data_IF_781894095878
#
_entry.id   IF_781894095878
#
_cell.length_a   1.000
_cell.length_b   1.000
_cell.length_c   1.000
_cell.angle_alpha   90.00
_cell.angle_beta   90.00
_cell.angle_gamma   90.00
#
_symmetry.space_group_name_H-M   'P 1'
#
loop_
_entity.id
_entity.type
_entity.pdbx_description
1 polymer ?
#
# COMPACT_ATOMS: atom_id res chain seq x y z
N UNK A 1 9.41 12.10 -15.68
CA UNK A 1 7.99 12.41 -16.89
C UNK A 1 7.66 12.79 -17.93
N UNK A 2 7.84 14.53 -17.16
CA UNK A 2 7.49 15.10 -18.45
C UNK A 2 8.13 15.36 -19.36
N UNK A 3 9.58 15.16 -20.31
CA UNK A 3 10.26 15.13 -20.85
C UNK A 3 10.29 13.72 -21.89
N UNK A 4 9.75 12.52 -20.87
CA UNK A 4 9.25 11.06 -21.69
C UNK A 4 7.90 11.20 -22.35
N UNK A 5 6.78 12.44 -22.37
CA UNK A 5 6.00 12.32 -23.11
C UNK A 5 5.75 12.39 -24.60
N UNK A 6 6.31 13.11 -25.44
CA UNK A 6 6.68 13.15 -26.50
C UNK A 6 6.93 11.84 -27.50
N UNK A 7 7.62 10.69 -26.72
CA UNK A 7 8.07 9.42 -27.24
C UNK A 7 7.29 8.73 -26.93
N UNK A 8 6.86 8.54 -25.72
CA UNK A 8 5.64 7.86 -25.19
C UNK A 8 4.36 7.78 -26.01
N UNK A 9 3.78 9.13 -26.31
CA UNK A 9 2.88 9.27 -27.33
C UNK A 9 2.84 8.73 -28.90
N UNK A 10 4.10 8.88 -29.24
CA UNK A 10 4.66 8.36 -30.72
C UNK A 10 5.16 6.88 -30.77
N UNK A 11 4.84 6.09 -29.71
CA UNK A 11 5.49 4.66 -29.69
C UNK A 11 6.69 4.23 -29.56
N UNK A 12 8.01 5.65 -29.64
CA UNK A 12 9.34 5.48 -29.25
C UNK A 12 9.42 5.22 -28.11
N UNK A 13 9.16 5.19 -26.68
CA UNK A 13 9.35 4.81 -25.57
C UNK A 13 8.29 4.13 -24.91
N UNK A 14 9.26 3.01 -23.87
CA UNK A 14 7.84 2.69 -23.07
C UNK A 14 7.74 3.75 -21.62
N UNK A 15 6.01 3.92 -21.81
CA UNK A 15 5.30 4.80 -20.54
C UNK A 15 5.94 4.25 -19.05
N UNK A 16 6.01 3.10 -19.00
CA UNK A 16 6.48 2.91 -17.88
C UNK A 16 7.96 2.90 -17.18
N UNK A 17 8.55 2.31 -18.23
CA UNK A 17 10.50 2.31 -18.11
C UNK A 17 10.75 3.68 -16.99
N UNK A 18 10.19 5.11 -17.42
CA UNK A 18 10.73 6.05 -16.64
C UNK A 18 9.97 5.97 -15.13
N UNK A 19 9.33 5.04 -14.89
CA UNK A 19 8.50 4.86 -13.76
C UNK A 19 9.15 4.17 -12.67
N UNK A 20 9.53 3.02 -13.09
CA UNK A 20 10.57 1.70 -12.35
C UNK A 20 11.68 1.66 -12.98
N UNK A 21 12.99 2.30 -13.84
CA UNK A 21 14.05 2.37 -13.85
C UNK A 21 14.72 3.98 -13.22
N UNK A 22 14.06 5.16 -13.20
CA UNK A 22 14.58 6.41 -12.57
C UNK A 22 14.39 6.71 -11.23
N UNK A 23 14.92 5.60 -10.32
CA UNK A 23 14.85 6.01 -9.11
C UNK A 23 13.32 5.79 -8.46
N UNK A 24 13.46 5.98 -7.26
CA UNK A 24 12.43 5.49 -6.60
C UNK A 24 11.01 6.33 -6.77
N UNK A 25 10.80 7.14 -7.69
CA UNK A 25 9.84 7.92 -8.14
C UNK A 25 8.48 7.30 -8.52
N UNK A 26 8.00 5.98 -8.90
CA UNK A 26 7.19 5.07 -8.41
C UNK A 26 6.77 5.38 -6.86
N UNK A 27 7.60 4.94 -5.87
CA UNK A 27 7.21 4.99 -4.50
C UNK A 27 7.23 6.37 -4.21
N UNK A 28 7.82 7.23 -4.74
CA UNK A 28 7.88 8.60 -4.42
C UNK A 28 5.78 9.01 -4.89
N UNK A 29 5.89 8.72 -6.32
CA UNK A 29 4.26 9.30 -6.97
C UNK A 29 2.95 8.56 -5.74
N UNK A 30 3.54 7.41 -5.28
CA UNK A 30 2.83 6.90 -5.13
C UNK A 30 2.48 7.15 -3.38
N UNK A 31 3.56 7.81 -2.37
CA UNK A 31 3.37 8.33 -1.01
C UNK A 31 2.95 9.80 -1.54
N UNK A 32 3.22 10.65 -2.17
CA UNK A 32 3.38 12.20 -2.52
C UNK A 32 2.50 12.22 -3.16
N UNK A 33 1.68 12.10 -4.16
CA UNK A 33 1.17 12.48 -5.33
C UNK A 33 -0.49 11.99 -5.17
N UNK A 34 -0.94 10.85 -3.82
CA UNK A 34 -1.93 10.26 -3.39
C UNK A 34 -1.48 10.76 -2.06
N UNK A 35 -3.39 12.07 -1.70
CA UNK A 35 -3.13 12.11 0.01
C UNK A 35 -3.87 10.97 0.95
N UNK A 36 -2.58 10.43 1.11
CA UNK A 36 -2.21 9.12 1.15
C UNK A 36 -3.01 9.12 2.81
N UNK A 37 -2.31 10.48 3.77
CA UNK A 37 -2.60 11.18 5.35
C UNK A 37 -3.81 11.62 5.51
N UNK A 38 -4.68 11.54 4.31
CA UNK A 38 -6.54 12.23 4.52
C UNK A 38 -6.79 10.54 4.76
N UNK A 39 -6.77 9.34 3.84
CA UNK A 39 -7.02 8.08 3.76
C UNK A 39 -6.71 6.98 4.77
N UNK A 40 -5.38 7.15 5.20
CA UNK A 40 -4.60 6.87 6.68
C UNK A 40 -5.58 7.09 7.60
N UNK A 41 -5.90 8.01 7.67
CA UNK A 41 -6.45 8.95 8.84
C UNK A 41 -7.78 8.16 9.27
N UNK A 42 -8.68 8.68 7.68
CA UNK A 42 -10.11 7.65 7.99
C UNK A 42 -9.90 6.21 7.77
N UNK A 43 -9.01 5.34 7.30
CA UNK A 43 -9.27 4.05 7.53
C UNK A 43 -8.58 3.79 8.92
N UNK A 44 -7.43 4.51 10.22
CA UNK A 44 -7.68 4.53 11.34
C UNK A 44 -8.87 4.81 12.02
N UNK A 45 -9.25 5.83 11.86
CA UNK A 45 -11.02 6.20 12.30
C UNK A 45 -11.63 5.28 12.27
N UNK A 46 -11.70 4.55 11.31
CA UNK A 46 -12.97 3.35 11.07
C UNK A 46 -12.53 1.81 11.92
N UNK A 47 -11.14 1.69 11.16
CA UNK A 47 -10.62 0.26 11.65
C UNK A 47 -10.07 0.82 13.30
N UNK A 48 -10.22 1.73 14.27
CA UNK A 48 -9.61 1.10 15.25
C UNK A 48 -10.86 1.00 15.97
N UNK A 49 -12.39 1.44 16.23
CA UNK A 49 -13.51 1.22 16.83
C UNK A 49 -14.12 0.17 16.47
N UNK A 50 -13.65 -1.00 14.90
CA UNK A 50 -13.80 -2.31 15.12
C UNK A 50 -12.96 -3.19 15.05
N UNK A 51 -11.81 -2.78 15.45
CA UNK A 51 -11.02 -3.67 17.02
C UNK A 51 -11.28 -3.66 18.19
N UNK A 52 -12.12 -2.54 18.57
CA UNK A 52 -12.40 -3.18 19.43
C UNK A 52 -13.81 -4.42 19.68
N UNK A 53 -14.63 -4.67 18.87
CA UNK A 53 -15.80 -5.41 18.62
C UNK A 53 -15.43 -7.03 18.29
N UNK A 54 -13.98 -6.72 17.00
CA UNK A 54 -13.70 -7.60 16.63
C UNK A 54 -11.87 -8.39 16.99
N UNK A 55 -11.98 -9.42 17.12
CA UNK A 55 -10.51 -10.15 17.08
C UNK A 55 -9.97 -10.65 15.92
N UNK A 56 -10.85 -10.97 15.42
CA UNK A 56 -10.32 -12.23 14.45
C UNK A 56 -10.61 -11.95 12.93
N UNK A 57 -10.37 -10.33 12.77
CA UNK A 57 -10.51 -9.79 11.39
C UNK A 57 -9.96 -11.11 10.44
N UNK A 58 -10.87 -10.87 9.01
CA UNK A 58 -9.70 -11.78 7.71
C UNK A 58 -9.90 -10.22 6.71
N UNK A 59 -8.72 -9.70 6.40
CA UNK A 59 -8.66 -8.28 5.26
C UNK A 59 -7.93 -9.08 4.09
N UNK A 60 -8.86 -8.90 3.27
CA UNK A 60 -8.27 -8.62 1.56
C UNK A 60 -7.92 -7.59 1.25
N UNK A 61 -6.62 -7.32 0.76
CA UNK A 61 -6.39 -5.95 0.12
C UNK A 61 -6.07 -6.19 -1.30
N UNK A 62 -6.42 -5.47 -2.29
CA UNK A 62 -6.84 -5.78 -3.62
C UNK A 62 -5.77 -4.78 -4.15
N UNK A 63 -4.52 -4.64 -4.83
CA UNK A 63 -4.43 -3.65 -5.39
C UNK A 63 -2.70 -2.97 -4.31
N UNK A 64 -2.51 -3.86 -3.65
CA UNK A 64 -1.74 -3.50 -2.34
C UNK A 64 -0.10 -2.74 -2.93
N UNK A 65 0.31 -3.14 -4.31
CA UNK A 65 1.34 -1.97 -4.96
C UNK A 65 2.35 -1.99 -3.82
N UNK A 66 2.81 -0.95 -3.34
CA UNK A 66 4.27 -0.51 -2.57
C UNK A 66 3.98 -0.93 -0.79
N UNK A 67 2.74 -1.12 -0.65
CA UNK A 67 2.26 -1.33 0.63
C UNK A 67 2.25 0.16 1.58
N UNK A 68 1.94 0.96 0.81
CA UNK A 68 1.26 2.43 1.82
C UNK A 68 0.31 1.98 1.94
N UNK A 69 -0.96 2.08 1.54
CA UNK A 69 -2.32 1.35 2.18
C UNK A 69 -2.29 0.19 3.58
N UNK A 70 -1.33 -0.67 3.25
CA UNK A 70 -0.83 -1.81 3.69
C UNK A 70 -0.63 -1.06 5.43
N UNK A 71 0.75 -0.65 5.44
CA UNK A 71 1.17 -0.07 6.87
C UNK A 71 0.25 0.59 7.55
N UNK A 72 -0.96 1.14 7.16
CA UNK A 72 -1.56 1.93 8.05
C UNK A 72 -2.78 1.19 8.85
N UNK A 73 -2.88 0.00 7.43
CA UNK A 73 -4.12 -0.83 7.92
C UNK A 73 -3.79 -1.80 9.58
N UNK A 74 -2.20 -2.40 8.93
CA UNK A 74 -1.71 -2.71 10.12
C UNK A 74 -1.22 -2.31 11.46
N UNK A 75 -0.99 -0.90 11.15
CA UNK A 75 -0.38 -0.46 12.26
C UNK A 75 -2.18 0.15 13.49
N UNK A 76 -2.96 0.11 12.60
CA UNK A 76 -4.55 0.43 13.34
C UNK A 76 -5.16 -1.14 13.77
N UNK A 77 -4.89 -2.47 13.63
CA UNK A 77 -5.17 -3.51 13.84
C UNK A 77 -3.74 -4.42 14.64
N UNK A 78 -2.70 -4.00 14.49
CA UNK A 78 -1.70 -4.60 15.30
C UNK A 78 -0.67 -3.99 15.62
N UNK A 79 -0.86 -2.66 16.67
CA UNK A 79 -0.29 -1.56 17.16
C UNK A 79 0.90 -1.75 17.74
N UNK A 80 1.48 -3.12 18.18
CA UNK A 80 2.19 -3.44 19.05
C UNK A 80 3.55 -4.26 18.13
N UNK A 81 3.13 -4.61 16.46
CA UNK A 81 3.98 -5.04 15.94
C UNK A 81 4.18 -6.41 15.61
N UNK A 82 4.06 -7.03 17.05
CA UNK A 82 4.36 -8.27 17.17
C UNK A 82 3.16 -9.23 17.05
N UNK A 83 3.67 -10.89 16.45
CA UNK A 83 2.35 -11.94 17.47
C UNK A 83 2.13 -11.89 18.80
N UNK A 84 2.42 -11.12 19.56
CA UNK A 84 2.08 -11.40 20.83
C UNK A 84 0.11 -11.59 20.82
N UNK A 85 0.26 -12.64 21.74
CA UNK A 85 -0.66 -13.58 21.68
C UNK A 85 -2.19 -12.52 22.41
N UNK A 86 -2.79 -11.67 21.87
CA UNK A 86 -3.85 -10.66 22.45
C UNK A 86 -3.89 -9.18 21.63
N UNK A 87 -2.60 -9.17 21.20
CA UNK A 87 -2.27 -7.45 20.81
C UNK A 87 -2.78 -7.68 19.13
N UNK A 88 -2.92 -8.45 18.30
CA UNK A 88 -4.00 -8.19 17.19
C UNK A 88 -5.12 -8.65 16.91
N UNK A 89 -5.61 -7.79 16.42
CA UNK A 89 -6.95 -7.86 15.70
C UNK A 89 -7.15 -8.97 14.76
N UNK A 90 -6.34 -9.68 14.02
CA UNK A 90 -6.29 -9.78 12.93
C UNK A 90 -6.41 -11.31 12.71
N UNK A 91 -6.96 -11.86 12.46
CA UNK A 91 -6.63 -13.29 12.01
C UNK A 91 -6.01 -13.71 11.15
N UNK A 92 -6.51 -13.22 9.79
CA UNK A 92 -5.38 -13.41 8.40
C UNK A 92 -5.40 -11.92 7.94
N UNK A 93 -4.34 -11.68 7.15
CA UNK A 93 -4.20 -10.43 6.27
C UNK A 93 -3.75 -11.15 4.69
N UNK A 94 -4.19 -11.08 3.97
CA UNK A 94 -3.92 -11.20 2.28
C UNK A 94 -3.93 -10.22 1.45
N UNK A 95 -2.52 -9.90 1.33
CA UNK A 95 -2.08 -9.11 0.48
C UNK A 95 -1.77 -9.70 -1.15
N UNK A 96 -2.41 -8.51 -2.15
CA UNK A 96 -2.64 -9.17 -3.28
C UNK A 96 -2.00 -8.06 -4.14
N UNK A 97 -1.47 -8.08 -5.22
CA UNK A 97 -1.63 -6.99 -6.20
C UNK A 97 -1.78 -8.32 -7.64
N UNK A 98 -1.76 -7.47 -8.83
CA UNK A 98 -1.61 -8.23 -10.25
C UNK A 98 -0.30 -8.32 -10.52
N UNK A 99 0.56 -7.65 -9.94
CA UNK A 99 2.17 -8.00 -10.46
C UNK A 99 3.00 -7.96 -9.60
N UNK A 100 3.39 -9.36 -9.28
CA UNK A 100 4.23 -10.42 -8.49
C UNK A 100 5.72 -9.19 -8.44
N UNK A 101 5.99 -8.22 -8.70
CA UNK A 101 6.92 -7.73 -8.97
C UNK A 101 7.18 -6.53 -7.50
N UNK A 102 6.26 -6.52 -7.30
CA UNK A 102 5.76 -5.84 -5.60
C UNK A 102 6.14 -6.35 -4.38
N UNK A 103 5.98 -7.85 -4.44
CA UNK A 103 6.02 -8.36 -3.38
C UNK A 103 7.75 -8.55 -2.65
N UNK A 104 8.41 -8.72 -3.39
CA UNK A 104 9.59 -8.46 -2.66
C UNK A 104 10.36 -7.09 -1.91
N UNK A 105 9.35 -5.88 -2.21
CA UNK A 105 9.26 -5.08 -1.77
C UNK A 105 8.03 -4.66 -0.77
N UNK A 106 7.30 -5.14 -0.62
CA UNK A 106 6.25 -5.07 0.03
C UNK A 106 6.82 -4.79 1.43
N UNK A 107 5.65 -3.59 2.11
CA UNK A 107 6.47 -3.15 3.39
C UNK A 107 5.47 -4.21 4.36
#
# INVERSE_FOLDING_TARGET
MGRAIVPVLRGEADALHPLFDQGDLLKQCYHLVFCTDKVHALLHAYLQPLSHKRADLRVCEIGAGTGGTTTAVLDALCPSGARAKGDSRLLRYTYTDVSAGFFDNAA
#
